data_IF_126640153537
#
_entry.id   IF_126640153537
#
_cell.length_a   1.000
_cell.length_b   1.000
_cell.length_c   1.000
_cell.angle_alpha   90.00
_cell.angle_beta   90.00
_cell.angle_gamma   90.00
#
_symmetry.space_group_name_H-M   'P 1'
#
loop_
_entity.id
_entity.type
_entity.pdbx_description
1 polymer ?
#
# COMPACT_ATOMS: atom_id res chain seq x y z
N UNK A 1 -49.99 -3.25 -69.89
CA UNK A 1 -48.92 -4.52 -69.13
C UNK A 1 -47.78 -3.99 -68.67
N UNK A 2 -46.72 -3.66 -68.95
CA UNK A 2 -45.57 -3.08 -68.66
C UNK A 2 -45.50 -1.99 -67.71
N UNK A 3 -46.57 -1.17 -67.65
CA UNK A 3 -46.62 0.16 -67.00
C UNK A 3 -47.03 -0.51 -65.37
N UNK A 4 -47.28 -1.05 -65.56
CA UNK A 4 -48.08 -1.33 -64.10
C UNK A 4 -47.07 -2.80 -63.56
N UNK A 5 -46.39 -3.01 -64.13
CA UNK A 5 -45.60 -4.09 -63.64
C UNK A 5 -44.36 -3.27 -63.09
N UNK A 6 -43.86 -2.10 -63.76
CA UNK A 6 -43.31 -1.17 -63.33
C UNK A 6 -43.54 -0.40 -62.08
N UNK A 7 -44.91 -0.23 -62.03
CA UNK A 7 -45.57 0.51 -60.61
C UNK A 7 -45.78 -0.85 -59.34
N UNK A 8 -45.69 -1.79 -59.83
CA UNK A 8 -45.77 -2.74 -58.77
C UNK A 8 -44.27 -3.15 -58.53
N UNK A 9 -43.27 -2.75 -59.03
CA UNK A 9 -41.66 -2.89 -58.71
C UNK A 9 -41.40 -1.79 -58.10
N UNK A 10 -41.75 -0.67 -57.98
CA UNK A 10 -41.62 0.43 -57.11
C UNK A 10 -42.13 0.36 -55.65
N UNK A 11 -43.09 -0.12 -55.74
CA UNK A 11 -44.10 -0.21 -55.03
C UNK A 11 -43.20 -1.36 -53.57
N UNK A 12 -42.79 -2.24 -54.37
CA UNK A 12 -42.13 -3.15 -53.31
C UNK A 12 -40.75 -2.69 -52.82
N UNK A 13 -39.98 -2.00 -53.94
CA UNK A 13 -39.00 -1.42 -53.10
C UNK A 13 -39.15 -0.11 -51.68
N UNK A 14 -40.18 0.15 -52.16
CA UNK A 14 -40.24 1.40 -51.26
C UNK A 14 -41.11 0.71 -49.78
N UNK A 15 -41.20 -0.51 -49.61
CA UNK A 15 -41.39 -1.32 -48.68
C UNK A 15 -39.97 -1.88 -48.14
N UNK A 16 -38.99 -1.87 -48.21
CA UNK A 16 -37.42 -2.45 -47.94
C UNK A 16 -37.11 -1.16 -47.37
N UNK A 17 -37.93 -0.23 -46.69
CA UNK A 17 -36.96 0.51 -45.85
C UNK A 17 -37.08 0.29 -44.29
N UNK A 18 -35.51 0.21 -44.51
CA UNK A 18 -34.78 -0.79 -43.17
C UNK A 18 -35.43 -0.18 -41.69
N UNK A 19 -35.18 -1.04 -40.73
CA UNK A 19 -35.25 -0.97 -39.71
C UNK A 19 -34.06 0.34 -38.98
N UNK A 20 -33.95 1.46 -39.52
CA UNK A 20 -33.05 1.92 -38.60
C UNK A 20 -33.18 2.41 -37.18
N UNK A 21 -32.22 1.07 -36.53
CA UNK A 21 -31.94 1.61 -35.44
C UNK A 21 -31.27 3.14 -35.31
N UNK A 22 -31.83 3.79 -34.57
CA UNK A 22 -30.34 5.19 -33.74
C UNK A 22 -29.42 4.09 -32.99
N UNK A 23 -28.14 4.59 -33.52
CA UNK A 23 -26.85 4.40 -32.46
C UNK A 23 -27.15 4.50 -31.48
N UNK A 24 -27.92 4.05 -30.06
CA UNK A 24 -27.38 4.75 -28.54
C UNK A 24 -25.74 5.12 -28.55
N UNK A 25 -25.90 6.13 -28.53
CA UNK A 25 -24.31 6.41 -27.67
C UNK A 25 -23.58 5.34 -27.03
N UNK A 26 -22.37 5.08 -26.84
CA UNK A 26 -21.93 4.15 -26.22
C UNK A 26 -21.53 4.58 -24.93
N UNK A 27 -22.14 5.65 -24.53
CA UNK A 27 -21.45 6.62 -23.27
C UNK A 27 -22.67 6.82 -22.42
N UNK A 28 -23.70 6.10 -22.86
CA UNK A 28 -25.04 6.53 -21.76
C UNK A 28 -25.16 5.06 -20.63
N UNK A 29 -23.89 4.59 -20.01
CA UNK A 29 -24.04 3.04 -19.50
C UNK A 29 -24.30 3.71 -18.17
N UNK A 30 -25.75 3.73 -17.15
CA UNK A 30 -26.14 3.87 -15.75
C UNK A 30 -24.37 3.84 -15.11
N UNK A 31 -24.33 4.90 -14.89
CA UNK A 31 -22.83 5.74 -13.70
C UNK A 31 -23.32 5.27 -12.30
N UNK A 32 -23.01 4.30 -11.77
CA UNK A 32 -22.84 3.70 -10.44
C UNK A 32 -22.27 5.11 -9.51
N UNK A 33 -23.10 5.86 -9.03
CA UNK A 33 -22.78 6.86 -7.69
C UNK A 33 -21.94 6.47 -6.78
N UNK A 34 -21.04 6.10 -6.38
CA UNK A 34 -20.28 6.14 -5.34
C UNK A 34 -20.28 7.11 -4.60
N UNK A 35 -20.28 6.95 -2.94
CA UNK A 35 -20.54 7.59 -2.16
C UNK A 35 -19.16 7.60 -1.37
N UNK A 36 -18.50 6.38 -1.24
CA UNK A 36 -17.40 5.91 -0.21
C UNK A 36 -16.15 5.23 -1.43
N UNK A 37 -14.83 4.86 -1.19
CA UNK A 37 -14.36 4.30 -1.51
C UNK A 37 -13.33 3.94 -0.15
N UNK A 38 -12.24 2.81 -0.33
CA UNK A 38 -11.39 2.18 0.18
C UNK A 38 -10.40 1.18 -0.15
N UNK A 39 -9.43 1.83 0.47
CA UNK A 39 -8.37 1.04 -0.45
C UNK A 39 -7.30 0.57 0.44
N UNK A 40 -6.84 -0.98 0.50
CA UNK A 40 -5.60 -1.45 0.94
C UNK A 40 -5.01 -2.14 0.93
N UNK A 41 -3.79 -2.04 1.01
CA UNK A 41 -2.42 -2.65 0.31
C UNK A 41 -1.29 -2.50 1.05
N UNK A 42 -0.40 -3.18 0.60
CA UNK A 42 1.19 -3.58 1.35
C UNK A 42 2.22 -2.89 0.52
N UNK A 43 2.75 -2.60 1.56
CA UNK A 43 4.28 -1.86 1.15
C UNK A 43 5.31 -2.47 1.40
N UNK A 44 5.93 -3.48 0.25
CA UNK A 44 7.49 -4.22 0.02
C UNK A 44 8.10 -3.30 -0.29
N UNK A 45 9.49 -3.08 0.49
CA UNK A 45 10.82 -2.60 -0.07
C UNK A 45 12.01 -2.85 0.59
N UNK A 46 13.02 -3.04 0.18
CA UNK A 46 14.43 -3.45 0.43
C UNK A 46 14.53 -3.19 2.37
N UNK A 47 14.14 -2.11 2.45
CA UNK A 47 14.59 -1.65 4.00
C UNK A 47 13.42 -2.28 4.74
N UNK A 48 12.38 -3.07 4.58
CA UNK A 48 11.49 -3.51 5.27
C UNK A 48 9.93 -3.21 4.68
N UNK A 49 9.04 -3.40 5.16
CA UNK A 49 7.29 -3.57 4.49
C UNK A 49 6.36 -2.83 5.77
N UNK A 50 5.33 -2.48 4.88
CA UNK A 50 4.47 -2.25 5.30
C UNK A 50 2.72 -2.52 4.77
N UNK A 51 2.34 -1.63 5.77
CA UNK A 51 0.71 -1.53 5.12
C UNK A 51 -0.03 -0.12 5.14
N UNK A 52 -0.82 0.19 3.98
CA UNK A 52 -1.32 1.04 4.16
C UNK A 52 -2.82 1.20 3.77
N UNK A 53 -3.24 1.78 4.38
CA UNK A 53 -5.04 2.04 4.13
C UNK A 53 -5.44 3.42 3.38
N UNK A 54 -6.25 3.72 2.60
CA UNK A 54 -7.02 4.95 2.23
C UNK A 54 -8.30 4.62 1.75
N UNK A 55 -8.88 6.17 2.69
CA UNK A 55 -10.24 6.30 2.77
C UNK A 55 -10.88 7.70 1.81
N UNK A 56 -11.74 7.29 1.11
CA UNK A 56 -12.26 8.34 0.01
C UNK A 56 -13.38 8.54 0.32
N UNK A 57 -13.75 10.17 0.01
CA UNK A 57 -15.05 10.88 0.66
C UNK A 57 -15.40 11.19 -0.77
N UNK A 58 -17.04 10.86 -1.35
CA UNK A 58 -17.06 11.80 -2.80
C UNK A 58 -17.65 12.83 -2.19
N UNK A 59 -17.07 14.07 -2.43
CA UNK A 59 -17.60 15.41 -2.24
C UNK A 59 -18.41 15.90 -3.30
N UNK A 60 -18.12 15.74 -4.86
CA UNK A 60 -18.28 15.76 -5.90
C UNK A 60 -18.83 14.37 -6.96
N UNK A 61 -19.04 14.41 -8.10
CA UNK A 61 -19.17 13.66 -9.11
C UNK A 61 -17.25 13.49 -9.74
N UNK A 62 -16.52 14.29 -9.57
CA UNK A 62 -15.07 14.53 -9.65
C UNK A 62 -14.10 14.93 -8.73
N UNK A 63 -14.85 15.17 -7.96
CA UNK A 63 -13.47 15.42 -6.73
C UNK A 63 -13.89 14.47 -5.55
N UNK A 64 -12.76 13.86 -4.66
CA UNK A 64 -12.77 13.21 -3.91
C UNK A 64 -11.97 13.96 -2.43
N UNK A 65 -12.09 13.31 -1.20
CA UNK A 65 -11.75 13.95 -0.06
C UNK A 65 -10.50 12.61 0.16
N UNK A 66 -9.30 12.58 0.38
CA UNK A 66 -8.46 11.45 1.06
C UNK A 66 -8.19 11.37 2.52
N UNK A 67 -8.21 10.35 3.12
CA UNK A 67 -7.86 10.23 4.30
C UNK A 67 -6.88 8.82 4.20
N UNK A 68 -5.28 9.04 4.39
CA UNK A 68 -4.57 7.68 4.25
C UNK A 68 -3.55 7.41 5.56
N UNK A 69 -3.65 6.35 5.66
CA UNK A 69 -3.12 6.02 6.90
C UNK A 69 -1.92 4.66 6.84
N UNK A 70 -0.88 4.87 7.65
CA UNK A 70 0.31 3.86 6.76
C UNK A 70 1.33 3.62 8.21
N UNK A 71 1.02 1.99 7.87
CA UNK A 71 2.34 1.50 8.94
C UNK A 71 3.42 0.89 8.16
N UNK A 72 4.57 1.67 8.82
CA UNK A 72 5.94 1.11 7.71
C UNK A 72 7.12 0.87 8.73
N UNK A 73 7.75 -0.70 8.66
CA UNK A 73 8.96 -0.36 9.37
C UNK A 73 10.06 -0.25 8.32
N UNK A 74 11.05 0.24 9.25
CA UNK A 74 12.27 0.72 8.19
C UNK A 74 13.18 -0.04 9.28
N UNK A 75 14.49 -0.46 8.13
CA UNK A 75 15.67 -0.78 8.58
C UNK A 75 16.63 0.52 7.80
N UNK A 76 18.06 0.60 8.73
CA UNK A 76 19.08 1.55 8.55
C UNK A 76 19.53 0.54 6.73
N UNK A 77 20.03 0.72 6.22
CA UNK A 77 20.90 0.18 4.79
C UNK A 77 22.14 -0.18 5.13
N UNK A 78 22.74 0.02 6.34
CA UNK A 78 23.94 -0.68 6.96
C UNK A 78 23.74 -1.70 8.32
N UNK A 79 22.13 -2.39 8.49
CA UNK A 79 22.28 -3.54 8.86
C UNK A 79 22.30 -4.38 8.54
N UNK A 80 23.48 -5.37 9.61
CA UNK A 80 23.97 -6.38 8.91
C UNK A 80 23.23 -7.53 10.07
N UNK A 81 22.97 -8.88 9.79
CA UNK A 81 22.58 -9.39 10.33
C UNK A 81 23.68 -10.18 11.20
N UNK A 82 23.96 -10.42 12.13
CA UNK A 82 25.75 -11.46 12.96
C UNK A 82 25.03 -12.24 13.89
N UNK A 83 25.55 -13.58 13.68
CA UNK A 83 24.87 -14.52 14.56
C UNK A 83 25.91 -15.12 15.86
N UNK A 84 25.82 -15.31 16.66
CA UNK A 84 26.94 -15.46 17.87
C UNK A 84 27.66 -16.83 17.31
N UNK A 85 28.82 -16.64 17.94
CA UNK A 85 30.11 -18.04 17.52
C UNK A 85 29.69 -18.64 18.91
N UNK A 86 28.83 -18.16 20.05
CA UNK A 86 29.31 -18.75 21.46
C UNK A 86 28.32 -20.23 21.25
N UNK A 87 27.34 -19.89 20.47
CA UNK A 87 26.43 -21.76 20.60
C UNK A 87 25.64 -21.33 19.15
N UNK A 88 25.10 -23.03 18.74
CA UNK A 88 24.95 -22.99 17.80
C UNK A 88 23.92 -22.67 17.20
N UNK A 89 22.74 -22.61 18.20
CA UNK A 89 21.16 -22.22 18.28
C UNK A 89 20.96 -20.31 18.68
N UNK A 90 21.60 -19.57 18.21
CA UNK A 90 21.24 -18.34 18.79
C UNK A 90 20.67 -17.62 17.75
N UNK A 91 19.48 -16.66 17.99
CA UNK A 91 18.86 -16.15 17.33
C UNK A 91 19.62 -14.38 16.98
N UNK A 92 19.62 -14.54 15.28
CA UNK A 92 20.60 -13.38 14.81
C UNK A 92 20.06 -12.24 15.37
N UNK A 93 21.30 -11.51 15.39
CA UNK A 93 21.07 -10.00 16.06
C UNK A 93 21.61 -8.73 15.14
N UNK A 94 21.34 -7.41 15.14
CA UNK A 94 22.17 -6.86 14.26
C UNK A 94 23.14 -5.74 15.55
N UNK A 95 24.25 -6.14 15.38
CA UNK A 95 25.60 -5.33 16.19
C UNK A 95 25.26 -3.66 16.03
N UNK A 96 25.52 -2.86 16.86
CA UNK A 96 25.38 -1.65 16.77
C UNK A 96 24.02 -0.84 16.87
N UNK A 97 22.73 -1.75 16.61
CA UNK A 97 21.79 -1.25 16.40
C UNK A 97 20.86 -0.79 17.75
N UNK A 98 20.58 0.60 17.86
CA UNK A 98 20.19 0.78 18.72
C UNK A 98 18.84 0.96 19.63
N UNK A 99 18.12 1.12 17.87
CA UNK A 99 16.79 1.19 17.94
C UNK A 99 16.68 0.78 16.60
N UNK A 100 15.08 0.10 16.92
CA UNK A 100 14.16 -0.15 15.38
C UNK A 100 13.01 0.81 15.32
N UNK A 101 13.03 1.13 13.76
CA UNK A 101 12.37 1.99 13.69
C UNK A 101 10.48 1.79 13.18
N UNK A 102 9.54 2.22 13.56
CA UNK A 102 8.30 1.85 13.15
C UNK A 102 7.80 3.36 13.09
N UNK A 103 7.22 3.65 11.62
CA UNK A 103 6.57 4.79 10.94
C UNK A 103 5.08 4.66 11.07
N UNK A 104 4.38 5.57 11.27
CA UNK A 104 3.39 6.18 11.53
C UNK A 104 3.29 7.22 10.43
N UNK A 105 2.37 7.28 9.52
CA UNK A 105 2.01 8.03 8.48
C UNK A 105 0.59 7.98 8.40
N UNK A 106 0.58 9.27 9.09
CA UNK A 106 -0.90 10.31 8.20
C UNK A 106 -1.37 11.12 7.63
N UNK A 107 -2.29 10.99 6.24
CA UNK A 107 -2.36 12.06 5.15
C UNK A 107 -3.69 12.43 5.05
N UNK A 108 -3.83 13.62 4.63
CA UNK A 108 -5.32 13.85 3.96
C UNK A 108 -5.06 14.81 2.99
N UNK A 109 -5.93 14.77 2.06
CA UNK A 109 -5.95 15.23 0.45
C UNK A 109 -7.19 15.80 -0.20
N UNK A 110 -6.78 15.78 -1.28
CA UNK A 110 -7.99 15.77 -2.17
C UNK A 110 -7.41 15.33 -3.60
N UNK A 111 -8.40 14.41 -4.04
CA UNK A 111 -8.06 13.87 -5.55
C UNK A 111 -9.14 14.78 -6.94
N UNK A 112 -8.99 15.34 -7.20
CA UNK A 112 -9.52 15.99 -8.50
C UNK A 112 -9.44 15.19 -10.00
N UNK A 113 -10.90 14.63 -10.62
CA UNK A 113 -10.53 14.05 -11.87
C UNK A 113 -10.81 15.33 -12.76
N UNK A 114 -10.03 15.55 -13.87
CA UNK A 114 -10.23 16.15 -14.76
C UNK A 114 -10.64 15.61 -16.18
N UNK A 115 -10.41 14.31 -16.37
CA UNK A 115 -10.78 13.77 -17.62
C UNK A 115 -11.55 12.38 -17.29
N UNK A 116 -12.60 12.52 -17.32
CA UNK A 116 -13.36 11.28 -16.65
C UNK A 116 -13.70 10.34 -17.36
N UNK A 117 -13.54 8.77 -17.26
CA UNK A 117 -13.93 7.90 -18.43
C UNK A 117 -15.02 7.69 -18.94
N UNK A 118 -15.35 7.73 -20.16
CA UNK A 118 -16.32 7.85 -20.67
C UNK A 118 -16.55 6.43 -21.20
N UNK A 119 -16.07 5.75 -21.61
CA UNK A 119 -16.51 3.69 -22.15
C UNK A 119 -15.33 2.73 -20.89
N UNK A 120 -16.08 2.02 -20.84
CA UNK A 120 -15.06 0.77 -20.45
C UNK A 120 -13.84 0.73 -20.54
N UNK A 121 -13.30 0.79 -21.75
CA UNK A 121 -11.89 1.13 -21.80
C UNK A 121 -10.97 2.40 -21.56
N UNK A 122 -12.15 3.42 -21.40
CA UNK A 122 -11.44 4.59 -21.42
C UNK A 122 -10.44 5.41 -20.13
N UNK A 123 -10.03 5.98 -20.45
CA UNK A 123 -9.00 6.37 -19.75
C UNK A 123 -9.28 7.51 -18.69
N UNK A 124 -9.03 7.59 -17.17
CA UNK A 124 -9.45 8.85 -16.54
C UNK A 124 -8.31 9.69 -15.85
N UNK A 125 -8.19 10.73 -16.38
CA UNK A 125 -6.95 11.56 -15.67
C UNK A 125 -7.09 12.54 -14.29
N UNK A 126 -6.81 12.19 -13.40
CA UNK A 126 -6.67 12.63 -11.82
C UNK A 126 -5.52 13.08 -11.41
N UNK A 127 -5.70 14.03 -10.68
CA UNK A 127 -4.35 14.85 -9.95
C UNK A 127 -4.44 14.22 -8.43
N UNK A 128 -3.82 13.88 -7.72
CA UNK A 128 -3.81 13.72 -6.10
C UNK A 128 -2.86 14.32 -4.99
N UNK A 129 -3.48 15.24 -4.29
CA UNK A 129 -2.62 15.94 -3.62
C UNK A 129 -2.64 15.63 -1.87
N UNK A 130 -1.84 14.94 -1.24
CA UNK A 130 -1.61 14.41 -0.17
C UNK A 130 -0.81 15.63 0.71
N UNK A 131 -1.31 15.86 2.15
CA UNK A 131 -0.18 16.53 3.05
C UNK A 131 -0.58 16.04 4.11
N UNK A 132 0.68 15.52 4.81
CA UNK A 132 0.51 14.37 6.32
C UNK A 132 1.48 14.72 6.90
N UNK A 133 1.74 13.73 7.60
CA UNK A 133 2.59 14.00 9.47
C UNK A 133 3.34 12.63 9.78
N UNK A 134 4.37 12.32 9.89
CA UNK A 134 5.09 11.23 9.80
C UNK A 134 5.37 11.17 11.66
N UNK A 135 5.05 10.49 12.48
CA UNK A 135 5.66 9.93 13.66
C UNK A 135 6.22 8.23 13.48
N UNK A 136 7.78 9.23 13.80
CA UNK A 136 8.22 7.94 14.34
C UNK A 136 8.93 7.17 14.93
N UNK A 137 8.60 6.06 15.53
CA UNK A 137 8.50 5.61 16.94
C UNK A 137 9.75 4.75 16.63
N UNK A 138 10.71 4.95 17.57
CA UNK A 138 12.18 4.22 18.24
C UNK A 138 12.03 3.28 18.98
N UNK A 139 11.76 2.31 18.59
CA UNK A 139 11.81 1.10 20.16
C UNK A 139 13.24 0.97 19.93
N UNK A 140 13.88 1.44 21.68
CA UNK A 140 15.30 0.54 22.17
C UNK A 140 15.19 -1.14 21.72
N UNK A 141 16.55 -1.05 21.49
CA UNK A 141 16.82 -2.84 21.34
C UNK A 141 17.41 -3.79 22.70
N UNK A 142 16.59 -4.47 22.84
CA UNK A 142 17.40 -5.80 24.13
C UNK A 142 17.81 -6.65 23.53
N UNK A 143 18.84 -7.12 24.12
CA UNK A 143 19.96 -8.32 23.33
C UNK A 143 19.99 -9.13 24.57
N UNK A 144 19.96 -10.31 24.39
CA UNK A 144 20.37 -11.42 25.50
C UNK A 144 22.13 -11.73 25.32
N UNK A 145 22.12 -11.33 26.79
CA UNK A 145 23.77 -11.52 26.95
C UNK A 145 24.29 -12.05 28.33
N UNK A 146 25.68 -12.68 27.75
CA UNK A 146 26.43 -13.46 28.80
C UNK A 146 26.82 -12.39 30.04
N UNK A 147 26.66 -12.67 31.03
CA UNK A 147 27.09 -12.04 32.23
C UNK A 147 28.08 -13.12 32.74
N UNK A 148 29.09 -12.66 32.67
CA UNK A 148 30.21 -13.70 33.76
C UNK A 148 30.29 -13.17 34.99
N UNK A 149 29.84 -13.87 35.62
CA UNK A 149 29.79 -13.74 37.15
C UNK A 149 30.85 -14.82 37.56
N UNK A 150 31.27 -14.73 38.88
CA UNK A 150 32.85 -15.56 39.47
C UNK A 150 32.28 -16.87 39.81
N UNK A 151 31.25 -17.00 40.02
CA UNK A 151 30.43 -18.63 39.86
C UNK A 151 29.36 -19.35 38.93
N UNK A 152 28.37 -18.68 38.45
CA UNK A 152 28.28 -18.73 37.12
C UNK A 152 27.37 -18.35 36.06
N UNK A 153 27.96 -18.32 34.72
CA UNK A 153 26.86 -17.82 33.94
C UNK A 153 25.52 -17.86 33.85
N UNK A 154 25.14 -16.25 33.87
CA UNK A 154 24.11 -16.32 33.89
C UNK A 154 23.53 -15.47 32.06
N UNK A 155 22.39 -15.64 31.69
CA UNK A 155 21.89 -15.26 30.52
C UNK A 155 20.18 -14.18 30.80
N UNK A 156 21.31 -12.61 30.52
CA UNK A 156 20.17 -12.01 31.10
C UNK A 156 20.30 -10.78 29.98
N UNK A 157 18.20 -10.26 29.91
CA UNK A 157 17.95 -9.72 28.51
C UNK A 157 18.37 -8.06 29.07
N UNK A 158 19.21 -7.44 28.42
CA UNK A 158 19.46 -5.93 28.52
C UNK A 158 19.70 -5.19 27.37
N UNK A 159 18.80 -3.64 28.04
CA UNK A 159 19.01 -2.65 26.76
C UNK A 159 20.85 -2.64 26.20
N UNK A 160 20.22 -2.50 24.68
CA UNK A 160 21.86 -2.78 23.95
C UNK A 160 22.57 -1.37 24.53
N UNK A 161 23.47 -1.52 25.04
CA UNK A 161 24.35 -0.42 25.42
C UNK A 161 25.95 -0.88 24.80
N UNK A 162 26.44 0.34 23.77
CA UNK A 162 27.91 0.13 22.76
C UNK A 162 28.66 0.06 23.60
N UNK A 163 28.85 0.70 25.16
CA UNK A 163 30.28 0.66 25.93
C UNK A 163 30.18 -0.59 26.60
N UNK A 164 29.48 -0.96 27.36
CA UNK A 164 28.92 -2.71 27.87
C UNK A 164 29.00 -3.93 27.04
N UNK A 165 28.36 -3.77 25.83
CA UNK A 165 28.31 -5.63 25.31
C UNK A 165 28.94 -4.97 23.64
N UNK A 166 29.79 -6.05 23.91
CA UNK A 166 30.68 -6.66 23.35
C UNK A 166 30.43 -7.70 21.87
N UNK A 167 30.67 -7.95 20.76
CA UNK A 167 30.41 -9.10 19.92
C UNK A 167 30.26 -10.78 20.63
N UNK A 168 31.59 -10.10 21.42
CA UNK A 168 31.59 -11.83 22.44
C UNK A 168 30.82 -11.69 23.20
N UNK A 169 30.09 -11.22 23.88
CA UNK A 169 29.28 -11.12 25.27
C UNK A 169 27.56 -10.93 24.38
N UNK A 170 27.47 -11.02 23.00
CA UNK A 170 26.14 -11.27 22.89
C UNK A 170 26.00 -12.46 22.42
N UNK A 171 24.54 -13.17 22.93
CA UNK A 171 23.94 -14.15 22.33
C UNK A 171 23.17 -14.27 20.99
N UNK A 172 22.29 -13.03 21.59
CA UNK A 172 21.23 -12.75 20.46
C UNK A 172 20.23 -11.97 20.56
N UNK A 173 19.41 -11.53 19.66
CA UNK A 173 18.07 -10.73 20.15
C UNK A 173 16.66 -11.37 21.23
N UNK A 174 16.82 -10.70 21.65
CA UNK A 174 16.08 -11.04 22.90
C UNK A 174 14.48 -10.63 21.95
N UNK A 175 13.35 -10.87 22.93
CA UNK A 175 11.87 -11.00 22.60
C UNK A 175 11.35 -9.76 22.04
N UNK A 176 10.82 -9.93 21.26
CA UNK A 176 10.42 -8.78 20.02
C UNK A 176 9.23 -7.78 21.12
N UNK A 177 8.59 -8.56 22.36
CA UNK A 177 7.56 -7.59 23.25
C UNK A 177 8.11 -7.18 24.67
N UNK A 178 9.09 -7.52 24.71
CA UNK A 178 10.14 -7.00 25.69
C UNK A 178 10.20 -5.46 25.47
N UNK A 179 10.42 -4.38 25.92
CA UNK A 179 9.97 -3.04 26.41
C UNK A 179 8.67 -2.81 25.99
#
# INVERSE_FOLDING_TARGET
>A
MKKINFILFLLIFAFTTSYVKAQETIFEEARTVYKREQAYGLIIHTSGWGVNYRYGLYNSGFTRRIFEGELVGLKHPKEIQSFSSIFDTSNGYVFGKLNTMFLIRGSVGNQKTFISKQSVRGIAISMVQNVGLTFAYAKPIYLEVIKIETIENSVVIERYNPEKHNQANIIGKGPALRG
#
